data_IF_268587329140
#
_entry.id   IF_268587329140
#
_cell.length_a   1.000
_cell.length_b   1.000
_cell.length_c   1.000
_cell.angle_alpha   90.00
_cell.angle_beta   90.00
_cell.angle_gamma   90.00
#
_symmetry.space_group_name_H-M   'P 1'
#
loop_
_entity.id
_entity.type
_entity.pdbx_description
1 polymer ?
#
# COMPACT_ATOMS: atom_id res chain seq x y z
N UNK A 1 4.04 -15.29 -5.37
CA UNK A 1 5.01 -15.80 -5.68
C UNK A 1 6.07 -14.89 -6.81
N UNK A 2 4.87 -14.64 -8.05
CA UNK A 2 5.67 -13.82 -9.28
C UNK A 2 6.10 -12.80 -8.73
N UNK A 3 5.25 -11.98 -8.13
CA UNK A 3 5.51 -10.55 -7.38
C UNK A 3 7.04 -10.35 -6.89
N UNK A 4 7.00 -11.30 -5.77
CA UNK A 4 7.96 -11.58 -4.95
C UNK A 4 9.00 -12.22 -5.49
N UNK A 5 9.12 -13.32 -6.30
CA UNK A 5 10.35 -14.21 -6.37
C UNK A 5 10.93 -13.78 -8.00
N UNK A 6 10.18 -12.60 -8.62
CA UNK A 6 10.50 -12.20 -9.86
C UNK A 6 10.46 -10.32 -10.06
N UNK A 7 9.54 -9.99 -9.76
CA UNK A 7 9.16 -8.44 -10.27
C UNK A 7 9.76 -7.86 -8.91
N UNK A 8 9.86 -8.05 -8.17
CA UNK A 8 10.98 -7.17 -6.86
C UNK A 8 12.01 -6.93 -7.15
N UNK A 9 12.94 -7.64 -8.31
CA UNK A 9 14.16 -7.60 -8.64
C UNK A 9 14.46 -6.80 -9.73
N UNK A 10 13.09 -7.05 -10.45
CA UNK A 10 13.01 -6.41 -12.23
C UNK A 10 13.62 -5.21 -12.35
N UNK A 11 14.96 -5.17 -13.16
CA UNK A 11 15.93 -3.81 -12.97
C UNK A 11 16.40 -3.37 -11.81
N UNK A 12 16.87 -4.58 -11.30
CA UNK A 12 17.48 -4.20 -9.73
C UNK A 12 16.53 -3.62 -8.81
N UNK A 13 15.60 -3.68 -8.69
CA UNK A 13 14.86 -3.00 -8.02
C UNK A 13 14.11 -1.52 -8.41
N UNK A 14 14.48 -1.16 -9.71
CA UNK A 14 14.20 0.27 -9.83
C UNK A 14 12.79 0.59 -9.87
N UNK A 15 12.12 -0.77 -11.08
CA UNK A 15 10.76 -0.77 -10.52
C UNK A 15 10.30 0.12 -9.72
N UNK A 16 10.23 -1.10 -8.33
CA UNK A 16 9.48 -0.62 -7.18
C UNK A 16 9.75 0.51 -6.75
N UNK A 17 11.01 0.90 -6.72
CA UNK A 17 11.19 2.51 -6.36
C UNK A 17 10.86 3.64 -7.25
N UNK A 18 10.49 3.07 -8.30
CA UNK A 18 9.91 4.17 -8.97
C UNK A 18 8.04 4.81 -8.53
N UNK A 19 7.73 2.96 -8.11
CA UNK A 19 6.62 3.40 -7.52
C UNK A 19 6.76 3.78 -6.77
N UNK A 20 7.32 3.94 -5.49
CA UNK A 20 7.49 4.42 -4.07
C UNK A 20 7.96 6.25 -4.07
N UNK A 21 8.59 6.37 -5.18
CA UNK A 21 9.12 7.72 -5.84
C UNK A 21 7.87 8.83 -5.99
N UNK A 22 7.01 7.83 -6.77
CA UNK A 22 5.69 8.70 -7.21
C UNK A 22 4.49 8.76 -6.21
N UNK A 23 4.96 8.10 -5.19
CA UNK A 23 3.84 7.79 -3.98
C UNK A 23 4.33 8.96 -3.12
N UNK A 24 6.14 9.46 -3.04
CA UNK A 24 6.09 10.37 -1.87
C UNK A 24 6.08 11.48 -2.98
N UNK A 25 6.36 11.97 -3.98
CA UNK A 25 6.38 12.81 -4.85
C UNK A 25 4.66 13.40 -5.26
N UNK A 26 3.69 12.64 -4.88
CA UNK A 26 2.12 13.20 -4.75
C UNK A 26 2.13 13.13 -3.34
N UNK A 27 2.38 12.79 -2.40
CA UNK A 27 2.14 13.16 -1.08
C UNK A 27 2.91 14.31 -0.48
N UNK A 28 4.28 14.96 -1.32
CA UNK A 28 5.05 16.24 -0.79
C UNK A 28 4.79 17.13 -1.66
N UNK A 29 4.31 17.42 -2.97
CA UNK A 29 3.53 18.33 -3.48
C UNK A 29 1.99 18.43 -3.24
N UNK A 30 0.94 17.55 -2.06
CA UNK A 30 -0.10 17.97 -1.62
C UNK A 30 0.13 17.99 -0.20
N UNK A 31 1.56 18.21 0.11
CA UNK A 31 1.63 17.93 1.84
C UNK A 31 0.38 19.46 2.45
N UNK A 32 0.69 20.30 1.92
CA UNK A 32 -0.51 21.67 2.40
C UNK A 32 -1.44 21.51 2.16
N UNK A 33 -2.01 20.85 1.72
CA UNK A 33 -3.54 20.35 1.28
C UNK A 33 -4.10 19.90 2.39
N UNK A 34 -4.85 20.63 3.60
CA UNK A 34 -5.49 20.54 4.84
C UNK A 34 -6.57 19.72 4.76
N UNK A 35 -7.39 20.02 3.48
CA UNK A 35 -8.67 19.60 2.90
C UNK A 35 -9.08 18.14 3.18
N UNK A 36 -7.79 17.34 2.49
CA UNK A 36 -7.49 16.22 1.91
C UNK A 36 -6.43 15.25 3.10
N UNK A 37 -5.65 16.10 3.92
CA UNK A 37 -4.92 15.59 4.63
C UNK A 37 -4.66 14.00 5.61
N UNK A 38 -5.63 14.64 6.37
CA UNK A 38 -6.23 13.77 7.57
C UNK A 38 -6.75 12.67 7.01
N UNK A 39 -7.47 12.67 6.33
CA UNK A 39 -8.51 11.66 5.31
C UNK A 39 -7.75 11.06 4.46
N UNK A 40 -7.22 11.67 3.81
CA UNK A 40 -6.21 10.83 2.66
C UNK A 40 -4.61 10.81 2.71
N UNK A 41 -3.38 11.78 2.74
CA UNK A 41 -2.52 11.90 2.82
C UNK A 41 -2.23 11.27 3.71
N UNK A 42 -2.47 11.33 4.77
CA UNK A 42 -1.69 10.69 5.99
C UNK A 42 -2.00 9.08 6.04
N UNK A 43 -3.26 8.58 6.04
CA UNK A 43 -3.48 7.25 6.24
C UNK A 43 -2.86 6.57 4.56
N UNK A 44 -2.33 7.36 3.54
CA UNK A 44 -1.62 6.70 1.90
C UNK A 44 -0.37 6.77 2.51
N UNK A 45 0.25 7.87 3.45
CA UNK A 45 1.73 7.76 4.32
C UNK A 45 2.05 6.55 4.96
N UNK A 46 0.75 6.18 5.37
CA UNK A 46 1.32 5.29 6.86
C UNK A 46 1.13 3.53 6.16
N UNK A 47 0.47 3.95 4.89
CA UNK A 47 -0.10 2.48 4.22
C UNK A 47 1.38 2.16 3.67
N UNK A 48 2.52 3.42 2.69
CA UNK A 48 3.09 2.99 1.73
C UNK A 48 4.05 2.91 3.22
N UNK A 49 4.29 3.73 4.14
CA UNK A 49 5.39 2.76 4.99
C UNK A 49 5.71 1.49 5.04
N UNK A 50 4.41 1.24 5.52
CA UNK A 50 3.89 -0.59 5.69
C UNK A 50 4.70 -1.17 4.76
N UNK A 51 4.41 -0.93 2.81
CA UNK A 51 4.67 -1.35 2.16
C UNK A 51 6.15 -1.46 1.96
N UNK A 52 6.93 -0.15 2.37
CA UNK A 52 8.69 -0.38 2.11
C UNK A 52 9.16 -1.46 3.02
N UNK A 53 8.47 -1.36 4.37
CA UNK A 53 8.93 -1.92 5.56
C UNK A 53 9.12 -3.50 5.05
N UNK A 54 8.00 -3.97 4.35
CA UNK A 54 7.54 -5.41 3.92
C UNK A 54 8.85 -5.37 2.45
N UNK A 55 8.78 -4.74 1.75
CA UNK A 55 10.05 -4.69 0.72
C UNK A 55 11.38 -4.96 1.17
N UNK A 56 11.76 -4.43 2.45
CA UNK A 56 13.41 -3.83 2.80
C UNK A 56 13.20 -5.60 3.72
N UNK A 57 11.65 -6.45 4.67
CA UNK A 57 12.31 -7.41 4.92
C UNK A 57 12.38 -8.64 3.51
N UNK A 58 11.69 -8.21 2.97
CA UNK A 58 12.48 -8.96 1.69
C UNK A 58 13.70 -9.40 0.85
N UNK A 59 14.40 -7.95 1.08
CA UNK A 59 15.58 -8.03 0.67
C UNK A 59 16.39 -8.58 2.20
N UNK A 60 16.31 -7.82 3.01
CA UNK A 60 17.42 -8.43 4.20
C UNK A 60 17.02 -10.14 4.58
N UNK A 61 16.43 -10.43 4.73
CA UNK A 61 15.20 -11.70 5.02
C UNK A 61 15.03 -13.21 4.05
N UNK A 62 14.84 -12.62 3.25
CA UNK A 62 14.78 -13.29 1.72
C UNK A 62 16.14 -13.71 0.97
N UNK A 63 16.96 -13.02 1.21
CA UNK A 63 18.51 -13.40 1.11
C UNK A 63 19.21 -14.66 1.99
N UNK A 64 18.69 -14.30 3.22
CA UNK A 64 18.75 -15.68 4.73
C UNK A 64 18.39 -16.80 3.96
N UNK A 65 16.67 -16.62 3.87
CA UNK A 65 16.14 -18.09 3.20
C UNK A 65 14.93 -18.00 2.45
N UNK A 66 15.10 -18.00 1.69
CA UNK A 66 13.77 -17.29 0.38
C UNK A 66 12.76 -17.86 0.32
N UNK A 67 12.71 -18.59 1.43
CA UNK A 67 11.05 -19.52 2.09
C UNK A 67 10.54 -18.27 3.11
N UNK A 68 11.13 -17.44 3.63
CA UNK A 68 10.60 -16.16 4.07
C UNK A 68 10.50 -14.96 3.19
N UNK A 69 10.70 -14.89 1.94
CA UNK A 69 9.90 -14.08 1.18
C UNK A 69 8.99 -14.48 0.42
N UNK A 70 8.88 -15.68 0.46
CA UNK A 70 7.86 -16.91 -0.53
C UNK A 70 6.62 -16.67 -0.03
N UNK A 71 6.74 -17.41 1.64
CA UNK A 71 5.48 -17.31 2.88
C UNK A 71 4.99 -16.10 2.40
N UNK A 72 5.41 -14.64 2.35
CA UNK A 72 4.72 -13.66 2.54
C UNK A 72 4.15 -12.78 0.54
N UNK A 73 4.44 -13.86 -0.03
CA UNK A 73 4.05 -13.36 -1.36
C UNK A 73 2.45 -12.97 -1.14
N UNK A 74 1.78 -13.52 -0.89
CA UNK A 74 0.30 -13.04 -0.80
C UNK A 74 -0.07 -11.68 -0.21
N UNK A 75 0.40 -12.13 1.01
CA UNK A 75 0.69 -10.72 1.73
C UNK A 75 0.91 -9.24 1.01
N UNK A 76 1.74 -9.49 0.58
CA UNK A 76 2.83 -8.63 -0.27
C UNK A 76 1.59 -7.92 -1.27
N UNK A 77 1.73 -9.24 -2.05
CA UNK A 77 0.79 -8.48 -3.01
C UNK A 77 -0.75 -7.85 -3.07
N UNK A 78 -1.33 -8.18 -1.81
CA UNK A 78 -2.80 -7.61 -1.35
C UNK A 78 -2.10 -6.32 -0.77
N UNK A 79 -1.27 -5.88 -0.02
CA UNK A 79 -1.16 -4.85 0.82
C UNK A 79 -0.35 -3.81 -0.35
N UNK A 80 0.35 -3.82 -1.72
CA UNK A 80 0.70 -3.34 -2.36
C UNK A 80 -0.46 -3.01 -3.38
N UNK A 81 -1.73 -4.00 -3.47
CA UNK A 81 -2.82 -3.73 -4.17
C UNK A 81 -3.45 -2.65 -2.99
N UNK A 82 -3.38 -2.72 -1.96
CA UNK A 82 -4.49 -1.57 -1.23
C UNK A 82 -3.90 -0.34 -1.35
N UNK A 83 -2.14 -0.31 -1.22
CA UNK A 83 -1.57 1.34 -1.16
C UNK A 83 -2.02 1.83 -3.00
N UNK A 84 -1.83 1.18 -3.62
CA UNK A 84 -2.23 1.44 -5.54
C UNK A 84 -3.86 2.15 -4.94
N UNK A 85 -4.43 1.13 -4.62
CA UNK A 85 -5.89 1.86 -4.61
C UNK A 85 -6.05 3.17 -3.53
N UNK A 86 -5.06 2.87 -2.79
CA UNK A 86 -4.78 4.12 -1.30
C UNK A 86 -4.64 5.30 -2.63
N UNK A 87 -3.54 5.69 -3.47
CA UNK A 87 -3.11 6.19 -4.18
C UNK A 87 -4.26 7.36 -5.14
N UNK A 88 -4.52 5.66 -5.88
CA UNK A 88 -6.15 6.24 -6.67
C UNK A 88 -7.39 7.16 -5.72
N UNK A 89 -7.25 6.95 -4.80
CA UNK A 89 -8.70 7.61 -3.68
C UNK A 89 -8.07 8.87 -3.29
N UNK A 90 -7.06 8.82 -3.43
CA UNK A 90 -6.12 10.07 -2.59
C UNK A 90 -6.30 11.54 -4.03
N UNK A 91 -6.16 10.70 -5.47
CA UNK A 91 -5.86 11.82 -6.53
C UNK A 91 -7.54 12.00 -6.84
N UNK A 92 -7.90 11.23 -6.63
CA UNK A 92 -9.70 11.15 -6.67
C UNK A 92 -10.27 12.60 -5.58
N UNK A 93 -9.81 12.49 -4.41
CA UNK A 93 -10.36 13.60 -3.22
C UNK A 93 -9.73 14.45 -3.55
N UNK A 94 -8.17 14.51 -4.42
CA UNK A 94 -7.87 15.92 -4.56
C UNK A 94 -8.38 16.62 -6.06
N UNK A 95 -9.37 15.88 -6.76
CA UNK A 95 -9.80 16.54 -7.96
C UNK A 95 -11.19 16.86 -7.18
N UNK A 96 -11.99 16.04 -6.26
CA UNK A 96 -13.11 15.93 -6.13
C UNK A 96 -13.68 17.41 -5.31
N UNK A 97 -12.31 17.37 -4.19
CA UNK A 97 -12.26 18.89 -3.43
C UNK A 97 -12.14 19.96 -4.21
N UNK A 98 -11.39 19.85 -5.12
CA UNK A 98 -11.13 21.01 -5.88
C UNK A 98 -12.09 21.25 -7.32
N UNK A 99 -12.42 20.58 -7.29
CA UNK A 99 -14.53 20.81 -8.25
C UNK A 99 -15.81 21.39 -7.12
N UNK A 100 -15.18 20.88 -5.81
CA UNK A 100 -16.32 21.73 -4.86
C UNK A 100 -16.06 23.00 -4.54
N UNK A 101 -14.26 23.23 -4.09
CA UNK A 101 -13.88 24.61 -4.31
C UNK A 101 -14.24 25.48 -5.28
N UNK A 102 -14.56 25.14 -6.45
CA UNK A 102 -14.61 25.70 -7.91
C UNK A 102 -15.82 25.68 -8.58
N UNK A 103 -16.51 25.18 -7.64
CA UNK A 103 -18.33 25.57 -7.25
C UNK A 103 -19.12 24.91 -8.29
N UNK A 104 -18.46 23.51 -8.51
CA UNK A 104 -19.31 22.61 -9.20
C UNK A 104 -20.86 21.97 -9.18
N UNK A 105 -21.18 22.19 -10.11
CA UNK A 105 -22.77 22.25 -10.33
C UNK A 105 -23.03 20.24 -9.25
N UNK A 106 -22.59 19.31 -9.93
CA UNK A 106 -22.87 18.14 -9.64
C UNK A 106 -22.17 17.95 -8.00
N UNK A 107 -22.82 18.83 -7.30
CA UNK A 107 -22.14 18.74 -5.57
C UNK A 107 -21.93 17.42 -5.25
N UNK A 108 -23.36 16.39 -5.11
CA UNK A 108 -23.62 15.21 -4.45
C UNK A 108 -22.76 14.58 -5.04
N UNK A 109 -22.20 14.39 -5.91
CA UNK A 109 -21.37 13.35 -7.20
C UNK A 109 -20.59 13.13 -5.99
N UNK A 110 -19.56 14.66 -5.90
CA UNK A 110 -18.35 15.09 -5.38
C UNK A 110 -18.42 14.51 -3.88
N UNK A 111 -19.20 15.08 -3.32
CA UNK A 111 -19.60 14.71 -1.51
C UNK A 111 -19.44 13.20 -1.64
N UNK A 112 -20.14 12.30 -2.39
CA UNK A 112 -20.02 11.06 -2.25
C UNK A 112 -18.82 10.19 -2.61
N UNK A 113 -18.31 11.07 -3.39
CA UNK A 113 -16.30 10.36 -3.79
C UNK A 113 -15.87 10.11 -2.46
N UNK A 114 -15.71 11.64 -2.09
CA UNK A 114 -15.36 11.78 -0.81
C UNK A 114 -15.41 10.96 0.41
N UNK A 115 -16.70 10.96 0.59
CA UNK A 115 -17.22 9.91 1.53
C UNK A 115 -16.88 8.39 1.94
N UNK A 116 -16.74 8.32 0.13
CA UNK A 116 -16.27 6.11 -0.71
C UNK A 116 -14.78 6.40 0.05
N UNK A 117 -14.22 7.65 -0.39
CA UNK A 117 -13.00 7.90 -0.11
C UNK A 117 -12.16 7.32 1.42
N UNK A 118 -12.92 7.95 1.80
CA UNK A 118 -12.89 7.79 3.86
C UNK A 118 -13.22 6.42 4.06
N UNK A 119 -14.23 5.99 3.38
CA UNK A 119 -14.71 4.56 4.14
C UNK A 119 -13.13 3.60 3.44
N UNK A 120 -12.46 3.79 2.73
CA UNK A 120 -11.59 3.03 1.86
C UNK A 120 -10.21 3.40 2.92
N UNK A 121 -10.01 4.43 3.15
CA UNK A 121 -8.46 4.99 3.47
C UNK A 121 -8.45 4.57 5.38
N UNK A 122 -9.97 4.66 5.47
CA UNK A 122 -10.44 4.02 7.26
C UNK A 122 -10.80 2.64 7.47
N UNK A 123 -11.36 1.64 6.58
CA UNK A 123 -11.67 0.23 7.01
C UNK A 123 -10.89 -0.53 6.00
N UNK A 124 -10.29 -0.19 4.96
CA UNK A 124 -9.48 -0.99 3.91
C UNK A 124 -7.98 -0.66 3.84
N UNK A 125 -7.44 0.05 4.03
CA UNK A 125 -6.57 0.71 3.60
C UNK A 125 -5.62 0.43 5.29
N UNK A 126 -5.93 0.00 5.86
CA UNK A 126 -5.08 0.03 7.30
C UNK A 126 -4.84 -1.78 7.40
N UNK A 127 -5.46 -2.37 6.52
CA UNK A 127 -4.84 -4.24 6.04
C UNK A 127 -3.64 -3.74 6.21
N UNK A 128 -2.89 -2.90 5.52
CA UNK A 128 -1.21 -3.00 5.52
C UNK A 128 -0.45 -3.30 6.69
N UNK A 129 -1.06 -2.78 7.80
CA UNK A 129 -0.30 -3.49 9.16
C UNK A 129 -0.11 -4.56 9.46
N UNK A 130 -1.60 -5.63 9.26
CA UNK A 130 -1.94 -6.80 9.45
C UNK A 130 -0.96 -7.43 8.58
N UNK A 131 -0.82 -7.03 7.24
CA UNK A 131 -0.43 -8.17 5.85
C UNK A 131 1.31 -7.67 6.48
N UNK A 132 1.75 -6.37 6.82
CA UNK A 132 2.72 -6.05 7.35
C UNK A 132 3.82 -7.40 8.47
N UNK A 133 2.84 -7.46 9.50
CA UNK A 133 2.86 -8.43 10.69
C UNK A 133 3.24 -9.96 10.10
N UNK A 134 2.28 -9.89 9.33
CA UNK A 134 2.57 -11.41 8.34
C UNK A 134 3.91 -11.64 7.68
N UNK A 135 4.05 -10.97 6.98
CA UNK A 135 5.06 -11.47 6.52
C UNK A 135 7.12 -10.97 7.09
N UNK A 136 6.01 -10.48 8.37
CA UNK A 136 7.47 -10.43 9.59
C UNK A 136 7.30 -12.01 9.89
N UNK A 137 6.53 -12.40 10.44
CA UNK A 137 6.58 -13.37 10.92
C UNK A 137 7.06 -14.59 10.29
N UNK A 138 7.31 -14.65 9.13
CA UNK A 138 8.67 -15.42 7.98
C UNK A 138 7.83 -16.72 7.65
N UNK A 139 8.67 -17.76 7.29
CA UNK A 139 8.26 -18.91 7.09
C UNK A 139 8.09 -20.21 8.20
N UNK A 140 8.73 -19.62 9.37
CA UNK A 140 8.40 -20.82 10.57
C UNK A 140 7.35 -21.29 10.59
N UNK A 141 6.02 -20.21 11.02
CA UNK A 141 4.81 -20.51 11.58
C UNK A 141 4.23 -21.67 10.36
N UNK A 142 4.70 -21.63 8.65
CA UNK A 142 4.11 -22.32 7.75
C UNK A 142 4.74 -23.66 7.39
N UNK A 143 5.94 -23.66 7.74
CA UNK A 143 6.77 -24.89 7.42
C UNK A 143 7.42 -25.78 8.57
N UNK A 144 7.09 -24.71 9.59
CA UNK A 144 7.36 -26.65 10.54
C UNK A 144 6.66 -27.80 10.91
N UNK A 145 5.73 -28.24 10.06
CA UNK A 145 5.13 -29.40 10.48
C UNK A 145 5.58 -29.70 9.22
N UNK A 146 6.05 -30.84 9.62
CA UNK A 146 6.79 -32.25 8.52
C UNK A 146 5.04 -32.56 7.84
N UNK A 147 5.22 -33.76 6.44
CA UNK A 147 4.18 -34.01 5.94
C UNK A 147 3.31 -35.00 6.81
N UNK A 148 4.08 -36.20 7.12
CA UNK A 148 3.99 -36.74 7.53
C UNK A 148 3.10 -36.32 8.79
N UNK A 149 3.30 -35.23 9.56
CA UNK A 149 2.04 -34.97 10.33
C UNK A 149 0.65 -34.40 10.23
N UNK A 150 0.72 -34.53 9.09
CA UNK A 150 -0.80 -34.29 8.98
C UNK A 150 -2.14 -34.88 8.63
#
# INVERSE_FOLDING_TARGET
LALVGRKLGLNGGKTIMGFFETVQTFLKENEGNDAIKADFLDPLKAASKDLQAAGMYFMAEGMKNPNNALSGSYDFMTMFGHVCLGCLWAQMALSAQAALDGGASDREFYESKLATGRYYMKRQLPATALHLARIQSGADPVMTLEAANF
#
